data_IF_179903697477
#
_entry.id   IF_179903697477
#
_cell.length_a   1.000
_cell.length_b   1.000
_cell.length_c   1.000
_cell.angle_alpha   90.00
_cell.angle_beta   90.00
_cell.angle_gamma   90.00
#
_symmetry.space_group_name_H-M   'P 1'
#
loop_
_entity.id
_entity.type
_entity.pdbx_description
1 polymer ?
#
# COMPACT_ATOMS: atom_id res chain seq x y z
N UNK A 1 -5.00 38.19 19.36
CA UNK A 1 -3.51 37.37 19.48
C UNK A 1 -2.95 38.00 18.25
N UNK A 2 -1.57 38.37 18.44
CA UNK A 2 -0.51 38.96 17.80
C UNK A 2 -0.05 37.52 16.61
N UNK A 3 0.19 37.67 15.39
CA UNK A 3 0.42 36.37 14.53
C UNK A 3 2.00 36.51 14.07
N UNK A 4 2.88 35.64 15.11
CA UNK A 4 3.99 35.47 14.73
C UNK A 4 4.76 35.13 13.27
N UNK A 5 5.21 36.32 12.52
CA UNK A 5 5.72 35.71 11.45
C UNK A 5 7.21 35.16 11.14
N UNK A 6 7.12 33.86 10.31
CA UNK A 6 8.47 33.21 10.11
C UNK A 6 9.66 33.86 9.57
N UNK A 7 10.71 33.09 9.46
CA UNK A 7 11.61 33.79 8.95
C UNK A 7 11.91 32.88 7.68
N UNK A 8 12.54 33.34 6.79
CA UNK A 8 12.50 32.92 5.25
C UNK A 8 13.30 31.71 5.48
N UNK A 9 14.06 31.20 6.03
CA UNK A 9 14.27 29.91 6.34
C UNK A 9 13.53 28.82 6.58
N UNK A 10 12.89 29.30 8.14
CA UNK A 10 11.56 28.43 8.34
C UNK A 10 10.78 27.78 7.34
N UNK A 11 10.22 28.49 6.68
CA UNK A 11 9.54 29.01 5.25
C UNK A 11 9.87 27.93 4.24
N UNK A 12 11.40 28.10 3.78
CA UNK A 12 12.20 27.16 2.79
C UNK A 12 12.16 25.88 4.00
N UNK A 13 12.28 25.28 4.72
CA UNK A 13 12.70 24.21 5.45
C UNK A 13 11.12 23.40 5.65
N UNK A 14 9.93 24.05 5.85
CA UNK A 14 8.85 23.68 5.79
C UNK A 14 8.60 23.12 3.98
N UNK A 15 8.78 24.12 3.37
CA UNK A 15 9.15 24.03 1.77
C UNK A 15 9.39 22.51 1.64
N UNK A 16 10.85 22.42 1.75
CA UNK A 16 11.85 21.77 1.14
C UNK A 16 11.04 20.08 2.43
N UNK A 17 10.31 20.11 3.33
CA UNK A 17 10.00 18.73 4.16
C UNK A 17 8.79 18.08 3.66
N UNK A 18 7.69 19.50 2.84
CA UNK A 18 6.54 18.67 2.04
C UNK A 18 6.95 18.27 1.35
N UNK A 19 7.71 18.65 0.50
CA UNK A 19 8.12 18.17 -0.93
C UNK A 19 8.50 16.67 -0.44
N UNK A 20 9.15 16.75 0.29
CA UNK A 20 10.29 15.23 0.77
C UNK A 20 9.01 14.37 1.31
N UNK A 21 8.09 14.44 1.98
CA UNK A 21 7.11 14.09 2.38
C UNK A 21 5.92 13.64 1.49
N UNK A 22 6.14 14.60 0.44
CA UNK A 22 5.22 14.07 -0.86
C UNK A 22 5.97 12.92 -1.82
N UNK A 23 7.21 13.14 -1.62
CA UNK A 23 7.92 12.21 -2.32
C UNK A 23 7.81 10.83 -1.98
N UNK A 24 8.05 10.54 -0.98
CA UNK A 24 7.97 9.28 0.43
C UNK A 24 6.15 8.79 -0.12
N UNK A 25 5.52 9.59 0.11
CA UNK A 25 4.02 9.15 -0.17
C UNK A 25 3.72 8.46 -1.60
N UNK A 26 4.63 9.43 -2.64
CA UNK A 26 4.51 8.82 -4.05
C UNK A 26 5.48 7.10 -3.87
N UNK A 27 6.33 6.77 -3.50
CA UNK A 27 7.13 6.05 -3.14
C UNK A 27 6.29 4.66 -2.44
N UNK A 28 6.25 5.08 -1.59
CA UNK A 28 4.68 4.11 -0.51
C UNK A 28 3.75 3.57 -1.70
N UNK A 29 3.13 4.82 -2.49
CA UNK A 29 1.96 4.38 -3.52
C UNK A 29 2.42 3.04 -4.41
N UNK A 30 3.77 3.46 -4.94
CA UNK A 30 4.73 2.27 -5.93
C UNK A 30 4.83 1.19 -5.30
N UNK A 31 5.78 1.03 -4.12
CA UNK A 31 5.66 -0.74 -3.36
C UNK A 31 4.36 -1.00 -3.21
N UNK A 32 3.42 -0.26 -2.45
CA UNK A 32 2.06 -1.05 -2.41
C UNK A 32 1.50 -1.59 -3.38
N UNK A 33 1.58 -0.47 -4.88
CA UNK A 33 1.09 -1.73 -6.15
C UNK A 33 1.67 -2.90 -6.47
N UNK A 34 3.53 -2.42 -6.33
CA UNK A 34 4.80 -3.44 -6.50
C UNK A 34 3.76 -4.69 -5.88
N UNK A 35 3.36 -4.34 -4.67
CA UNK A 35 3.47 -5.77 -3.43
C UNK A 35 1.89 -6.47 -3.85
N UNK A 36 0.99 -5.49 -4.50
CA UNK A 36 -0.33 -5.78 -5.07
C UNK A 36 0.30 -6.74 -6.18
N UNK A 37 0.70 -6.47 -6.88
CA UNK A 37 0.77 -7.47 -8.21
C UNK A 37 1.95 -8.40 -8.02
N UNK A 38 2.73 -8.71 -7.17
CA UNK A 38 3.15 -9.46 -6.31
C UNK A 38 2.52 -10.77 -5.84
N UNK A 39 1.68 -9.93 -4.98
CA UNK A 39 0.30 -10.83 -4.43
C UNK A 39 -0.28 -11.84 -5.64
N UNK A 40 -0.87 -11.02 -6.61
CA UNK A 40 -1.78 -11.45 -7.45
C UNK A 40 -1.23 -12.54 -8.37
N UNK A 41 -0.07 -12.50 -8.50
CA UNK A 41 1.41 -13.22 -9.51
C UNK A 41 1.24 -14.80 -8.71
N UNK A 42 1.48 -14.60 -7.04
CA UNK A 42 1.37 -15.73 -6.56
C UNK A 42 0.15 -16.61 -6.13
N UNK A 43 -1.09 -15.73 -6.05
CA UNK A 43 -2.19 -16.51 -6.05
C UNK A 43 -2.79 -17.05 -7.18
N UNK A 44 -2.11 -16.53 -8.49
CA UNK A 44 -2.58 -17.43 -10.01
C UNK A 44 -1.56 -18.38 -10.27
N UNK A 45 -0.55 -18.48 -9.92
CA UNK A 45 0.59 -19.32 -9.66
C UNK A 45 0.70 -20.97 -8.83
N UNK A 46 -0.05 -20.67 -7.76
CA UNK A 46 -0.65 -21.53 -6.30
C UNK A 46 -2.02 -21.67 -6.80
N UNK A 47 -3.16 -20.90 -7.15
CA UNK A 47 -4.50 -21.04 -7.07
C UNK A 47 -4.86 -21.19 -5.86
N UNK A 48 -4.36 -19.89 -5.26
CA UNK A 48 -4.95 -19.95 -3.87
C UNK A 48 -4.95 -18.29 -3.38
N UNK A 49 -5.28 -18.38 -2.01
CA UNK A 49 -5.68 -16.62 -1.98
C UNK A 49 -4.54 -15.94 -0.82
N UNK A 50 -3.91 -15.25 -0.97
CA UNK A 50 -2.93 -14.56 0.45
C UNK A 50 -3.73 -14.15 1.57
N UNK A 51 -3.34 -14.85 2.35
CA UNK A 51 -4.29 -14.30 3.93
C UNK A 51 -2.96 -13.53 4.29
N UNK A 52 -3.34 -11.88 4.68
CA UNK A 52 -2.12 -10.92 5.27
C UNK A 52 -2.08 -10.86 6.71
N UNK A 53 -3.20 -11.97 7.31
CA UNK A 53 -2.63 -12.67 9.10
C UNK A 53 -1.66 -13.23 9.52
N UNK A 54 -1.41 -14.33 8.24
CA UNK A 54 -0.56 -15.43 7.90
C UNK A 54 0.44 -15.30 7.41
N UNK A 55 0.17 -14.81 6.44
CA UNK A 55 1.21 -14.20 5.63
C UNK A 55 1.46 -16.03 4.60
N UNK A 56 0.72 -16.25 4.61
CA UNK A 56 0.61 -17.35 3.68
C UNK A 56 -0.34 -17.72 2.69
N UNK A 57 -0.32 -18.43 1.34
CA UNK A 57 -1.16 -18.47 0.70
C UNK A 57 -1.93 -19.74 0.75
N UNK A 58 -3.30 -19.30 0.97
CA UNK A 58 -4.25 -20.51 1.30
C UNK A 58 -5.29 -20.79 0.42
N UNK A 59 -5.66 -22.43 0.27
CA UNK A 59 -6.42 -22.57 -1.09
C UNK A 59 -7.93 -22.18 -1.17
N UNK A 60 -8.01 -21.80 -2.38
CA UNK A 60 -9.03 -21.30 -2.39
C UNK A 60 -10.43 -22.16 -2.14
N UNK A 61 -11.35 -21.56 -1.30
CA UNK A 61 -12.34 -22.35 -0.69
C UNK A 61 -13.04 -23.05 -2.15
N UNK A 62 -12.88 -24.60 -2.43
CA UNK A 62 -13.35 -25.38 -3.31
C UNK A 62 -15.02 -25.08 -3.01
N UNK A 63 -15.84 -24.26 -4.00
CA UNK A 63 -17.39 -23.93 -4.08
C UNK A 63 -17.89 -25.18 -4.18
N UNK A 64 -18.40 -25.35 -2.76
CA UNK A 64 -19.11 -26.60 -2.70
C UNK A 64 -21.00 -26.35 -3.66
N UNK A 65 -21.02 -25.01 -4.36
CA UNK A 65 -22.25 -25.35 -5.32
C UNK A 65 -21.94 -25.53 -6.17
N UNK A 66 -21.88 -27.26 -6.22
CA UNK A 66 -22.12 -27.77 -7.34
C UNK A 66 -22.32 -29.30 -7.00
N UNK A 67 -23.08 -29.65 -6.26
CA UNK A 67 -24.52 -30.68 -5.84
C UNK A 67 -25.67 -30.09 -6.09
N UNK A 68 -26.54 -31.30 -7.06
CA UNK A 68 -28.37 -31.33 -7.55
C UNK A 68 -27.55 -30.33 -8.81
N UNK A 69 -28.35 -30.72 -9.73
CA UNK A 69 -28.80 -32.15 -10.54
C UNK A 69 -28.60 -32.55 -11.57
#
# INVERSE_FOLDING_TARGET
>A
MANIKLTNEEVWLISSTNTNVQNAQQELQRLMAARASLTQLLENKYNAVFNPKTGLLEPKPKDKSKKEE
#
